data_IF_394968576431
#
_entry.id   IF_394968576431
#
_cell.length_a   1.000
_cell.length_b   1.000
_cell.length_c   1.000
_cell.angle_alpha   90.00
_cell.angle_beta   90.00
_cell.angle_gamma   90.00
#
_symmetry.space_group_name_H-M   'P 1'
#
loop_
_entity.id
_entity.type
_entity.pdbx_description
1 polymer ?
#
# COMPACT_ATOMS: atom_id res chain seq x y z
N UNK A 1 -4.70 -4.53 5.86
CA UNK A 1 -4.37 -6.23 4.98
C UNK A 1 -5.32 -6.75 6.44
N UNK A 2 -6.23 -7.49 5.77
CA UNK A 2 -7.19 -8.72 6.54
C UNK A 2 -6.26 -9.46 7.49
N UNK A 3 -6.92 -10.70 7.73
CA UNK A 3 -5.89 -11.49 8.88
C UNK A 3 -5.51 -12.65 8.49
N UNK A 4 -6.21 -12.76 7.01
CA UNK A 4 -5.61 -14.19 5.98
C UNK A 4 -4.88 -12.98 4.96
N UNK A 5 -4.35 -12.17 5.13
CA UNK A 5 -3.37 -11.29 4.27
C UNK A 5 -3.44 -10.59 2.93
N UNK A 6 -5.02 -10.29 2.64
CA UNK A 6 -5.95 -9.52 1.58
C UNK A 6 -5.44 -8.24 1.67
N UNK A 7 -5.20 -7.56 0.79
CA UNK A 7 -4.69 -5.76 0.66
C UNK A 7 -6.11 -5.40 -0.05
N UNK A 8 -6.68 -6.32 -0.73
CA UNK A 8 -7.75 -5.65 -1.39
C UNK A 8 -9.25 -7.24 -1.22
N UNK A 9 -10.09 -6.36 -1.51
CA UNK A 9 -11.05 -8.22 -2.05
C UNK A 9 -11.09 -8.21 -3.17
N UNK A 10 -11.86 -9.42 -4.27
CA UNK A 10 -11.64 -9.64 -5.61
C UNK A 10 -11.78 -8.30 -6.26
N UNK A 11 -11.73 -8.02 -7.47
CA UNK A 11 -12.27 -6.77 -8.44
C UNK A 11 -11.17 -5.60 -8.07
N UNK A 12 -10.18 -5.23 -6.74
CA UNK A 12 -9.39 -4.20 -6.18
C UNK A 12 -10.75 -3.67 -5.72
N UNK A 13 -11.78 -4.41 -4.70
CA UNK A 13 -12.67 -3.82 -3.45
C UNK A 13 -11.89 -3.01 -2.61
N UNK A 14 -12.52 -2.33 -1.71
CA UNK A 14 -12.46 -1.86 -0.35
C UNK A 14 -13.49 -1.76 0.64
N UNK A 15 -14.36 -2.70 -0.34
CA UNK A 15 -15.28 -2.27 0.72
C UNK A 15 -15.68 -2.93 2.13
N UNK A 16 -15.31 -3.93 1.93
CA UNK A 16 -14.53 -4.73 3.66
C UNK A 16 -14.04 -3.46 4.65
N UNK A 17 -13.98 -2.86 4.19
CA UNK A 17 -12.33 -1.17 5.00
C UNK A 17 -13.48 -0.60 5.74
N UNK A 18 -14.76 -0.47 5.00
CA UNK A 18 -15.91 0.78 5.18
C UNK A 18 -16.64 -0.30 6.62
N UNK A 19 -16.86 -1.47 6.78
CA UNK A 19 -17.21 -1.96 7.96
C UNK A 19 -17.16 -2.93 9.14
N UNK A 20 -17.14 -1.48 9.66
CA UNK A 20 -17.09 -1.74 11.32
C UNK A 20 -15.41 -1.82 11.61
N UNK A 21 -14.56 -1.15 11.13
CA UNK A 21 -13.18 -1.45 11.41
C UNK A 21 -12.58 0.06 11.22
N UNK A 22 -12.95 0.20 12.73
CA UNK A 22 -12.00 1.91 13.26
C UNK A 22 -10.56 1.35 12.80
N UNK A 23 -9.75 2.55 12.37
CA UNK A 23 -8.47 2.84 12.37
C UNK A 23 -8.00 3.11 14.09
N UNK A 24 -6.13 3.15 13.80
CA UNK A 24 -5.60 3.48 15.24
C UNK A 24 -5.86 5.11 15.08
N UNK A 25 -6.44 6.02 16.18
CA UNK A 25 -6.67 7.34 15.98
C UNK A 25 -5.19 7.64 16.35
N UNK A 26 -5.12 8.97 15.33
CA UNK A 26 -4.17 9.83 14.63
C UNK A 26 -3.53 8.47 13.66
N UNK A 27 -2.95 7.46 12.72
CA UNK A 27 -2.37 7.33 12.58
C UNK A 27 -2.04 7.42 11.17
N UNK A 28 -3.45 8.00 10.56
CA UNK A 28 -4.09 8.81 9.12
C UNK A 28 -2.77 10.11 8.97
N UNK A 29 -3.13 10.80 9.96
CA UNK A 29 -2.58 12.27 10.40
C UNK A 29 -1.16 11.92 9.99
N UNK A 30 -0.63 10.76 11.04
CA UNK A 30 1.29 10.49 10.99
C UNK A 30 1.62 10.39 9.73
N UNK A 31 0.51 9.81 8.97
CA UNK A 31 1.10 9.19 7.25
C UNK A 31 0.94 10.72 6.49
N UNK A 32 0.16 11.12 6.42
CA UNK A 32 -0.21 12.29 5.62
C UNK A 32 1.09 13.46 6.23
N UNK A 33 1.38 13.17 7.06
CA UNK A 33 2.32 14.37 8.01
C UNK A 33 3.46 14.47 7.02
N UNK A 34 3.72 13.08 6.90
CA UNK A 34 5.41 12.14 6.30
C UNK A 34 5.52 11.80 4.97
N UNK A 35 4.13 12.26 4.24
CA UNK A 35 4.60 11.57 3.09
C UNK A 35 4.62 12.68 2.25
N UNK A 36 5.45 12.38 1.49
CA UNK A 36 5.80 13.66 -0.13
C UNK A 36 5.78 12.80 -1.39
N UNK A 37 5.32 11.90 -1.51
CA UNK A 37 4.70 11.40 -2.80
C UNK A 37 4.41 9.81 -2.74
N UNK A 38 3.78 9.29 -3.65
CA UNK A 38 2.89 8.00 -4.02
C UNK A 38 3.39 7.83 -5.31
N UNK A 39 3.46 6.19 -5.29
CA UNK A 39 3.62 5.62 -5.93
C UNK A 39 2.44 4.58 -6.56
N UNK A 40 1.63 4.45 -7.34
CA UNK A 40 0.44 3.59 -7.22
C UNK A 40 0.53 2.63 -8.58
N UNK A 41 -0.13 1.13 -8.58
CA UNK A 41 -0.17 0.43 -9.84
C UNK A 41 -1.66 0.61 -9.99
N UNK A 42 -1.51 0.81 -11.65
CA UNK A 42 -3.31 0.89 -12.42
C UNK A 42 -4.36 0.45 -11.79
N UNK A 43 -4.08 -1.47 -11.31
CA UNK A 43 -5.40 -1.75 -11.18
C UNK A 43 -6.51 -1.02 -9.64
N UNK A 44 -5.10 -0.30 -8.55
CA UNK A 44 -5.80 -0.32 -7.35
C UNK A 44 -6.36 1.15 -8.35
N UNK A 45 -5.82 2.25 -8.75
CA UNK A 45 -6.03 3.28 -8.96
C UNK A 45 -6.88 3.24 -10.08
N UNK A 46 -7.45 2.45 -10.71
CA UNK A 46 -8.78 2.64 -11.86
C UNK A 46 -9.95 2.25 -11.40
N UNK A 47 -9.99 1.57 -10.08
CA UNK A 47 -11.00 1.50 -9.35
C UNK A 47 -11.68 3.13 -8.39
N UNK A 48 -10.48 3.91 -7.96
CA UNK A 48 -10.64 5.08 -7.71
C UNK A 48 -10.00 6.03 -7.78
N UNK A 49 -9.96 7.02 -9.08
CA UNK A 49 -9.01 7.44 -9.75
C UNK A 49 -9.29 9.26 -8.76
N UNK A 50 -9.09 9.08 -8.13
CA UNK A 50 -9.86 10.25 -6.95
C UNK A 50 -8.94 10.31 -5.84
N UNK A 51 -7.24 11.45 -6.31
CA UNK A 51 -6.32 11.35 -5.22
C UNK A 51 -6.69 12.68 -4.29
N UNK A 52 -8.15 13.50 -4.23
CA UNK A 52 -8.17 14.18 -3.43
C UNK A 52 -8.84 13.34 -2.14
N UNK A 53 -8.78 12.27 -1.75
CA UNK A 53 -9.51 11.87 -0.95
C UNK A 53 -8.37 10.87 -0.09
N UNK A 54 -7.04 11.15 -0.84
CA UNK A 54 -5.87 10.37 -0.16
C UNK A 54 -5.88 10.81 1.61
N UNK A 55 -5.44 9.63 2.05
CA UNK A 55 -6.00 10.24 3.82
C UNK A 55 -6.92 11.14 4.19
N UNK A 56 -8.25 10.61 3.94
CA UNK A 56 -9.04 11.43 3.89
C UNK A 56 -9.14 13.01 3.66
N UNK A 57 -8.22 13.36 2.60
CA UNK A 57 -8.05 14.50 2.18
C UNK A 57 -7.09 15.50 2.73
N UNK A 58 -6.31 14.48 3.98
CA UNK A 58 -5.37 15.47 5.21
C UNK A 58 -3.80 15.46 4.36
N UNK A 59 -3.98 15.03 2.62
CA UNK A 59 -3.09 15.01 1.92
C UNK A 59 -2.85 15.43 0.50
N UNK A 60 -2.02 16.30 0.18
CA UNK A 60 -1.92 16.53 -1.14
C UNK A 60 -0.55 16.60 -2.00
N UNK A 61 -0.29 16.19 -2.86
CA UNK A 61 0.65 16.04 -3.57
C UNK A 61 1.20 15.30 -4.91
N UNK A 62 2.44 15.08 -5.71
CA UNK A 62 2.64 14.30 -6.81
C UNK A 62 2.30 13.21 -6.36
N UNK A 63 1.26 12.16 -7.37
CA UNK A 63 0.86 10.71 -7.25
C UNK A 63 1.37 10.38 -8.98
N UNK A 64 2.11 9.23 -8.87
CA UNK A 64 2.49 8.56 -9.69
C UNK A 64 1.65 7.54 -10.13
N UNK A 65 1.35 7.19 -11.31
CA UNK A 65 0.37 5.59 -11.44
C UNK A 65 1.20 5.18 -12.79
N UNK A 66 2.07 3.75 -12.28
CA UNK A 66 2.85 2.87 -13.15
C UNK A 66 1.82 2.20 -13.74
N UNK A 67 2.19 2.23 -15.24
CA UNK A 67 1.63 1.08 -15.91
C UNK A 67 2.82 1.39 -17.20
N UNK A 68 2.05 -0.43 -17.89
CA UNK A 68 3.23 -0.65 -19.01
C UNK A 68 1.99 0.08 -20.55
N UNK A 69 0.75 0.11 -20.35
CA UNK A 69 -0.67 0.56 -21.13
C UNK A 69 -0.89 2.26 -20.72
N UNK A 70 -0.37 2.79 -20.71
CA UNK A 70 -0.73 4.68 -20.29
C UNK A 70 -1.59 5.35 -21.17
N UNK A 71 -2.02 4.57 -22.96
CA UNK A 71 -2.86 5.55 -22.92
C UNK A 71 -4.42 4.90 -23.34
N UNK A 72 -4.81 3.53 -22.33
CA UNK A 72 -6.07 3.18 -22.32
C UNK A 72 -6.21 3.56 -20.28
N UNK A 73 -5.23 4.29 -19.61
CA UNK A 73 -5.73 4.16 -18.24
C UNK A 73 -6.50 5.81 -18.12
N UNK A 74 -7.40 5.49 -16.84
CA UNK A 74 -8.06 6.74 -16.33
C UNK A 74 -7.29 7.97 -16.03
N UNK A 75 -7.53 9.42 -16.92
CA UNK A 75 -6.60 10.36 -16.15
C UNK A 75 -7.61 10.48 -15.34
N UNK A 76 -7.10 11.28 -14.57
CA UNK A 76 -7.56 12.38 -13.48
C UNK A 76 -6.47 13.58 -13.24
N UNK A 77 -6.89 14.81 -12.64
CA UNK A 77 -6.08 15.93 -12.19
C UNK A 77 -5.28 15.25 -11.24
N UNK A 78 -3.86 15.86 -10.55
CA UNK A 78 -2.85 15.59 -9.91
C UNK A 78 -2.61 14.23 -10.06
N UNK A 79 -2.41 13.29 -11.33
CA UNK A 79 -1.73 12.12 -10.94
C UNK A 79 -0.71 12.24 -12.49
N UNK A 80 0.46 11.64 -12.33
CA UNK A 80 1.46 11.53 -13.71
C UNK A 80 1.51 9.93 -13.69
N UNK A 81 1.01 9.94 -15.12
CA UNK A 81 1.16 8.39 -15.56
C UNK A 81 2.36 8.23 -16.20
N UNK A 82 3.14 7.17 -16.04
CA UNK A 82 4.08 6.58 -15.75
C UNK A 82 4.22 5.06 -16.46
N UNK A 83 5.36 5.25 -17.24
CA UNK A 83 5.44 3.62 -18.41
C UNK A 83 7.25 3.68 -18.19
N UNK A 84 7.95 3.08 -17.25
CA UNK A 84 9.38 2.56 -17.12
C UNK A 84 9.26 1.52 -16.05
N UNK A 85 10.49 1.39 -15.88
CA UNK A 85 10.81 0.41 -15.08
C UNK A 85 10.77 0.72 -13.52
N UNK A 86 10.47 -0.37 -12.41
CA UNK A 86 10.06 0.44 -11.62
C UNK A 86 10.93 0.60 -10.54
N UNK A 87 12.19 0.75 -10.73
CA UNK A 87 13.35 1.48 -10.29
C UNK A 87 13.56 2.77 -10.09
N UNK A 88 13.18 2.96 -11.56
CA UNK A 88 12.85 4.74 -12.40
C UNK A 88 11.79 5.57 -11.92
N UNK A 89 10.87 4.37 -11.64
CA UNK A 89 9.81 4.90 -10.56
C UNK A 89 9.86 5.52 -9.48
N UNK A 90 11.04 4.76 -8.88
CA UNK A 90 10.98 5.65 -7.36
C UNK A 90 12.10 6.04 -7.62
N UNK A 91 13.00 6.18 -8.65
CA UNK A 91 14.05 7.67 -8.42
C UNK A 91 12.80 8.44 -8.67
N UNK A 92 12.15 8.82 -9.38
CA UNK A 92 11.24 9.51 -9.91
C UNK A 92 10.40 10.02 -8.57
N UNK A 93 9.43 9.62 -8.10
CA UNK A 93 8.77 9.71 -6.64
C UNK A 93 9.82 10.18 -5.99
N UNK A 94 10.87 9.43 -5.37
CA UNK A 94 11.62 9.87 -4.51
C UNK A 94 12.03 11.38 -4.34
N UNK A 95 12.51 11.92 -5.79
CA UNK A 95 12.84 13.01 -6.51
C UNK A 95 11.71 13.93 -6.40
N UNK A 96 10.30 13.79 -6.32
CA UNK A 96 9.25 14.42 -6.07
C UNK A 96 8.59 14.60 -4.45
N UNK A 97 9.30 13.80 -3.88
CA UNK A 97 9.00 13.51 -2.56
C UNK A 97 9.62 14.78 -1.37
N UNK A 98 10.35 15.09 -2.34
CA UNK A 98 11.00 16.47 -1.94
C UNK A 98 12.02 16.12 -0.21
N UNK A 99 12.76 14.51 0.07
CA UNK A 99 13.27 14.20 0.90
C UNK A 99 12.30 13.88 2.46
N UNK A 100 10.82 13.97 1.64
CA UNK A 100 10.12 12.88 2.88
C UNK A 100 9.48 11.67 1.95
N UNK A 101 8.69 10.99 2.26
CA UNK A 101 8.64 9.16 1.70
C UNK A 101 7.84 9.50 1.12
N UNK A 102 8.37 8.17 -0.08
CA UNK A 102 7.91 7.50 -0.99
C UNK A 102 6.65 6.41 -0.95
N UNK A 103 5.20 6.81 -0.84
CA UNK A 103 4.36 5.61 -0.20
C UNK A 103 4.13 4.81 -1.48
N UNK A 104 4.00 3.20 -1.12
CA UNK A 104 3.76 2.53 -2.40
C UNK A 104 2.63 1.91 -2.14
N UNK A 105 1.32 2.14 -3.13
CA UNK A 105 0.21 2.09 -3.02
C UNK A 105 -0.09 1.44 -3.89
N UNK A 106 0.52 0.29 -3.91
CA UNK A 106 0.40 -1.31 -4.57
C UNK A 106 1.19 -2.44 -4.47
N UNK A 107 0.71 -4.07 -3.37
CA UNK A 107 1.20 -4.88 -3.21
C UNK A 107 1.68 -5.69 -4.44
N UNK A 108 1.73 -5.09 -5.92
CA UNK A 108 2.68 -5.70 -7.10
C UNK A 108 3.77 -5.40 -6.93
N UNK A 109 3.86 -3.76 -6.84
CA UNK A 109 4.74 -2.97 -7.14
C UNK A 109 5.90 -3.17 -5.79
N UNK A 110 4.58 -3.59 -4.35
CA UNK A 110 5.88 -3.10 -3.33
C UNK A 110 6.46 -5.05 -3.54
N UNK A 111 5.62 -5.84 -4.07
CA UNK A 111 6.91 -7.71 -4.08
C UNK A 111 8.15 -7.07 -5.22
N UNK A 112 7.86 -6.44 -5.90
CA UNK A 112 8.82 -5.91 -7.14
C UNK A 112 9.91 -4.92 -6.70
N UNK A 113 9.36 -4.04 -5.77
CA UNK A 113 10.53 -3.33 -5.02
C UNK A 113 11.36 -4.22 -3.88
N UNK A 114 10.47 -4.94 -2.90
CA UNK A 114 11.08 -5.89 -1.82
C UNK A 114 12.52 -6.60 -2.72
N UNK A 115 11.89 -7.53 -4.26
CA UNK A 115 12.50 -8.68 -4.48
C UNK A 115 14.45 -7.33 -5.53
N UNK A 116 14.01 -6.22 -5.43
CA UNK A 116 15.14 -5.52 -5.85
C UNK A 116 15.87 -4.52 -4.59
N UNK A 117 15.35 -4.91 -3.08
CA UNK A 117 15.82 -4.58 -1.96
C UNK A 117 15.65 -3.30 -1.79
N UNK A 118 14.52 -2.33 -2.60
CA UNK A 118 14.43 -0.95 -2.59
C UNK A 118 13.39 -0.56 -1.46
N UNK A 119 12.89 -1.35 -0.55
CA UNK A 119 11.90 -1.36 0.32
C UNK A 119 12.44 -0.51 1.54
N UNK A 120 12.90 0.60 2.03
CA UNK A 120 12.80 1.10 3.09
C UNK A 120 11.93 0.07 4.52
N UNK A 121 11.00 0.44 4.62
CA UNK A 121 9.88 -0.08 5.39
C UNK A 121 8.61 -0.15 5.57
N UNK A 122 7.83 -1.37 6.16
CA UNK A 122 6.39 -2.27 5.64
C UNK A 122 5.68 -1.95 6.91
N UNK A 123 4.92 -1.05 6.50
CA UNK A 123 3.48 -0.42 7.91
C UNK A 123 2.84 -1.83 7.10
N UNK A 124 2.60 -2.82 8.51
CA UNK A 124 1.24 -3.58 8.38
C UNK A 124 0.32 -3.54 9.59
N UNK A 125 -0.82 -2.51 8.68
CA UNK A 125 -2.12 -2.74 9.87
C UNK A 125 -3.04 -4.25 9.39
N UNK A 126 -3.38 -4.74 10.51
CA UNK A 126 -3.97 -5.66 10.49
C UNK A 126 -5.80 -6.18 11.05
N UNK A 127 -6.14 -6.20 9.59
CA UNK A 127 -7.41 -6.16 10.20
C UNK A 127 -8.27 -6.89 10.92
N UNK A 128 -9.13 -7.31 11.60
CA UNK A 128 -9.87 -8.65 12.14
C UNK A 128 -10.74 -9.14 11.14
N UNK A 129 -10.50 -9.38 10.41
CA UNK A 129 -11.52 -10.19 9.12
C UNK A 129 -10.42 -11.27 8.54
N UNK A 130 -11.29 -12.00 8.45
CA UNK A 130 -11.34 -13.36 7.21
C UNK A 130 -11.58 -13.39 6.03
N UNK A 131 -11.20 -12.58 4.89
CA UNK A 131 -11.64 -11.94 3.81
C UNK A 131 -12.27 -13.16 3.07
N UNK A 132 -11.30 -14.45 2.41
CA UNK A 132 -11.13 -15.43 1.94
C UNK A 132 -11.14 -15.37 0.45
N UNK A 133 -10.75 -14.43 -0.12
CA UNK A 133 -10.03 -14.07 -1.56
C UNK A 133 -10.13 -12.47 -2.07
N UNK A 134 -9.10 -12.10 -2.88
CA UNK A 134 -8.90 -11.11 -3.36
C UNK A 134 -6.96 -10.90 -3.77
N UNK A 135 -6.80 -9.67 -3.25
CA UNK A 135 -5.60 -9.53 -3.53
C UNK A 135 -4.36 -9.68 -2.62
N UNK A 136 -4.00 -10.72 -2.62
CA UNK A 136 -2.82 -10.75 -1.43
C UNK A 136 -1.54 -9.80 -1.07
N UNK A 137 -1.00 -9.27 0.26
CA UNK A 137 -0.29 -8.38 0.23
C UNK A 137 1.19 -8.71 -0.60
N UNK A 138 1.55 -9.69 -0.27
CA UNK A 138 2.56 -10.81 -1.07
C UNK A 138 2.12 -12.22 -1.80
N UNK A 139 2.49 -11.98 -2.69
CA UNK A 139 2.32 -13.42 -3.79
C UNK A 139 3.67 -13.59 -4.24
N UNK A 140 4.79 -14.12 -4.17
CA UNK A 140 5.39 -14.79 -4.63
C UNK A 140 5.60 -16.40 -4.98
N UNK A 141 5.15 -17.08 -5.90
CA UNK A 141 5.30 -18.58 -5.89
C UNK A 141 6.95 -19.08 -6.43
N UNK A 142 7.37 -19.86 -5.80
CA UNK A 142 8.54 -20.06 -5.78
C UNK A 142 9.67 -18.81 -5.23
N UNK A 143 9.30 -18.12 -4.66
CA UNK A 143 10.19 -17.02 -3.91
C UNK A 143 11.22 -17.31 -2.64
N UNK A 144 12.16 -16.90 -2.62
CA UNK A 144 13.13 -16.62 -1.32
C UNK A 144 12.30 -16.14 -0.28
N UNK A 145 12.19 -16.99 1.22
CA UNK A 145 11.87 -16.37 2.23
C UNK A 145 12.66 -14.77 2.53
N UNK A 146 12.07 -13.78 2.62
CA UNK A 146 12.24 -12.80 3.25
C UNK A 146 12.18 -12.38 4.34
N UNK A 147 13.26 -12.18 5.02
CA UNK A 147 13.57 -11.70 6.79
C UNK A 147 13.10 -10.36 7.10
N UNK A 148 12.08 -10.30 7.94
CA UNK A 148 11.85 -8.46 8.00
C UNK A 148 12.05 -8.75 9.77
N UNK A 149 12.66 -7.06 10.49
CA UNK A 149 12.57 -7.05 11.31
C UNK A 149 11.60 -5.87 12.21
N UNK A 150 10.78 -6.42 13.41
CA UNK A 150 9.49 -5.54 13.80
C UNK A 150 10.85 -4.38 14.26
N UNK A 151 10.43 -3.05 13.53
CA UNK A 151 10.72 -1.96 14.05
C UNK A 151 10.54 -1.07 15.24
N UNK A 152 9.03 -1.29 15.34
CA UNK A 152 8.56 -0.65 16.45
C UNK A 152 8.47 -1.44 17.86
N UNK A 153 9.37 -2.33 18.09
CA UNK A 153 9.34 -3.32 19.50
C UNK A 153 10.83 -3.43 19.91
N UNK A 154 10.44 -4.13 20.93
CA UNK A 154 12.29 -4.25 21.71
C UNK A 154 12.54 -5.53 21.35
N UNK A 155 11.93 -6.34 20.47
CA UNK A 155 12.92 -7.67 19.93
C UNK A 155 12.39 -7.61 18.34
N UNK A 156 12.95 -7.54 17.33
CA UNK A 156 13.12 -7.01 16.15
C UNK A 156 12.41 -8.54 15.06
N UNK A 157 13.20 -9.46 15.84
CA UNK A 157 13.10 -11.38 15.33
C UNK A 157 12.07 -11.65 16.03
N UNK A 158 11.15 -11.46 16.71
CA UNK A 158 10.36 -12.32 17.63
C UNK A 158 9.39 -12.47 16.88
N UNK A 159 8.30 -13.59 17.17
CA UNK A 159 6.86 -13.75 16.50
C UNK A 159 5.72 -12.58 17.22
N UNK A 160 5.05 -12.51 16.50
CA UNK A 160 4.01 -11.14 16.59
C UNK A 160 2.87 -12.13 17.11
N UNK A 161 2.41 -12.05 18.67
CA UNK A 161 1.28 -12.96 18.70
C UNK A 161 0.13 -12.09 19.02
N UNK A 162 -0.95 -12.40 17.69
CA UNK A 162 -2.62 -11.63 18.17
C UNK A 162 -3.39 -12.70 18.24
N UNK A 163 -3.97 -12.42 19.18
CA UNK A 163 -5.31 -13.44 19.81
C UNK A 163 -6.55 -12.44 19.76
N UNK A 164 -7.40 -13.32 18.73
CA UNK A 164 -8.99 -12.23 18.04
C UNK A 164 -9.98 -13.61 18.43
N UNK A 165 -11.30 -13.42 18.89
CA UNK A 165 -12.25 -14.41 18.73
C UNK A 165 -13.32 -13.81 17.69
N UNK A 166 -14.14 -15.32 16.94
CA UNK A 166 -15.40 -14.61 16.43
C UNK A 166 -16.33 -13.08 17.12
N UNK A 167 -16.48 -12.47 16.33
CA UNK A 167 -17.90 -11.22 16.40
C UNK A 167 -18.90 -11.91 16.46
N UNK A 168 -19.64 -11.53 17.53
CA UNK A 168 -21.18 -12.08 17.93
C UNK A 168 -22.00 -11.12 16.95
N UNK A 169 -23.07 -11.51 15.90
CA UNK A 169 -23.66 -10.95 15.08
C UNK A 169 -24.77 -10.19 16.13
#
# INVERSE_FOLDING_TARGET
MTLDGFVAGPNHSFDWMMEGIDDTPGIVEAYAATTGAILCGRSGYDVDPDVSMIYGGLWSGPVFMLTRHPHDAVHADGVTIISCDVAEAVRLGLEAADGKNLEIFSADIGRQLLALGLIDEIHLHVAPILLGDGIRLYDEPGGAPVRLELINGDRPLAEVTMQYRPAVA
#
